data_IF_839081934867
#
_entry.id   IF_839081934867
#
_cell.length_a   1.000
_cell.length_b   1.000
_cell.length_c   1.000
_cell.angle_alpha   90.00
_cell.angle_beta   90.00
_cell.angle_gamma   90.00
#
_symmetry.space_group_name_H-M   'P 1'
#
loop_
_entity.id
_entity.type
_entity.pdbx_description
1 polymer ?
#
# COMPACT_ATOMS: atom_id res chain seq x y z
N UNK A 1 -27.13 -4.89 -11.29
CA UNK A 1 -27.40 -4.73 -10.00
C UNK A 1 -27.09 -4.16 -8.85
N UNK A 2 -28.09 -4.02 -8.01
CA UNK A 2 -27.17 -2.61 -6.76
C UNK A 2 -26.87 -3.89 -5.77
N UNK A 3 -25.37 -3.51 -5.65
CA UNK A 3 -25.23 -4.22 -4.55
C UNK A 3 -25.59 -3.58 -3.51
N UNK A 4 -26.80 -4.64 -2.20
CA UNK A 4 -26.96 -3.60 -1.09
C UNK A 4 -25.18 -3.14 -0.16
N UNK A 5 -25.69 -1.70 -0.37
CA UNK A 5 -23.92 -1.15 0.79
C UNK A 5 -24.23 -1.84 2.00
N UNK A 6 -23.26 -2.97 1.98
CA UNK A 6 -22.89 -3.56 3.40
C UNK A 6 -22.63 -2.52 4.37
N UNK A 7 -23.64 -1.74 5.04
CA UNK A 7 -23.72 -1.56 6.54
C UNK A 7 -23.10 -2.72 7.42
N UNK A 8 -21.88 -2.76 6.75
CA UNK A 8 -21.22 -3.77 8.17
C UNK A 8 -20.62 -2.52 8.87
N UNK A 9 -20.80 -3.01 10.09
CA UNK A 9 -20.70 -2.79 11.39
C UNK A 9 -19.32 -2.96 11.95
N UNK A 10 -18.48 -2.76 12.15
CA UNK A 10 -17.04 -3.38 12.74
C UNK A 10 -17.88 -3.25 14.43
N UNK A 11 -17.56 -4.52 14.36
CA UNK A 11 -17.79 -4.74 15.89
C UNK A 11 -16.10 -5.03 17.02
N UNK A 12 -15.32 -4.84 16.10
CA UNK A 12 -13.93 -5.65 16.88
C UNK A 12 -13.48 -6.48 16.39
N UNK A 13 -12.63 -7.24 16.09
CA UNK A 13 -11.67 -8.46 15.89
C UNK A 13 -11.83 -9.48 16.93
N UNK A 14 -11.83 -10.16 16.88
CA UNK A 14 -12.48 -11.93 17.77
C UNK A 14 -11.59 -11.99 18.82
N UNK A 15 -11.85 -12.03 19.91
CA UNK A 15 -11.09 -11.38 21.58
C UNK A 15 -9.96 -12.60 21.42
N UNK A 16 -9.77 -13.80 20.38
CA UNK A 16 -8.93 -14.42 20.73
C UNK A 16 -7.52 -13.93 19.24
N UNK A 17 -8.39 -13.57 18.60
CA UNK A 17 -7.12 -13.36 17.52
C UNK A 17 -5.79 -12.53 17.85
N UNK A 18 -4.56 -12.75 17.00
CA UNK A 18 -3.62 -11.41 17.26
C UNK A 18 -3.94 -10.16 16.95
N UNK A 19 -4.91 -9.77 16.20
CA UNK A 19 -4.98 -8.21 16.07
C UNK A 19 -5.80 -7.55 17.59
N UNK A 20 -6.47 -8.39 17.89
CA UNK A 20 -7.02 -8.33 19.22
C UNK A 20 -6.19 -7.93 19.87
N UNK A 21 -5.17 -9.07 20.45
CA UNK A 21 -3.95 -9.26 21.31
C UNK A 21 -3.13 -7.99 21.16
N UNK A 22 -2.81 -7.27 19.60
CA UNK A 22 -1.92 -6.36 19.55
C UNK A 22 -2.78 -4.81 20.05
N UNK A 23 -3.79 -4.95 20.09
CA UNK A 23 -4.41 -3.65 19.82
C UNK A 23 -4.94 -3.41 21.76
N UNK A 24 -5.17 -4.98 22.74
CA UNK A 24 -5.04 -4.44 24.21
C UNK A 24 -4.02 -4.45 24.25
N UNK A 25 -2.73 -4.75 23.91
CA UNK A 25 -1.39 -4.50 24.47
C UNK A 25 -1.10 -2.92 23.48
N UNK A 26 -1.88 -2.26 23.62
CA UNK A 26 -1.46 -0.55 22.83
C UNK A 26 -0.31 -0.53 22.23
N UNK A 27 0.18 -1.83 21.17
CA UNK A 27 0.93 -1.75 19.97
C UNK A 27 0.69 -1.27 18.93
N UNK A 28 -1.05 -1.45 18.75
CA UNK A 28 -1.61 -1.11 17.24
C UNK A 28 -3.02 -0.36 18.33
N UNK A 29 -3.25 0.75 17.34
CA UNK A 29 -5.03 1.40 17.49
C UNK A 29 -6.08 0.83 16.52
N UNK A 30 -7.29 0.86 17.47
CA UNK A 30 -8.58 -0.11 16.67
C UNK A 30 -8.80 0.68 15.23
N UNK A 31 -9.13 0.21 14.43
CA UNK A 31 -9.64 1.05 13.30
C UNK A 31 -10.88 1.45 13.31
N UNK A 32 -11.67 1.65 14.18
CA UNK A 32 -12.97 2.04 14.47
C UNK A 32 -12.72 3.67 14.82
N UNK A 33 -11.86 4.46 14.59
CA UNK A 33 -11.54 5.79 14.91
C UNK A 33 -12.09 6.64 13.99
N UNK A 34 -12.87 7.77 14.27
CA UNK A 34 -13.75 8.84 13.19
C UNK A 34 -12.18 9.04 12.08
N UNK A 35 -12.73 9.49 11.01
CA UNK A 35 -11.94 9.29 9.53
C UNK A 35 -12.51 10.61 8.77
N UNK A 36 -12.29 11.89 8.38
CA UNK A 36 -12.62 12.97 7.81
C UNK A 36 -12.19 12.41 6.25
N UNK A 37 -13.20 12.90 4.83
CA UNK A 37 -13.07 12.51 4.03
C UNK A 37 -13.33 13.69 2.99
N UNK A 38 -11.81 14.04 1.71
CA UNK A 38 -12.59 14.87 0.91
C UNK A 38 -12.53 14.45 -0.40
N UNK A 39 -13.99 14.72 -0.99
CA UNK A 39 -14.89 14.29 -2.70
C UNK A 39 -14.42 15.49 -3.33
N UNK A 40 -14.10 15.42 -4.48
CA UNK A 40 -13.87 16.46 -5.38
C UNK A 40 -13.41 15.42 -6.80
N UNK A 41 -14.19 16.13 -7.90
CA UNK A 41 -14.37 15.69 -9.72
C UNK A 41 -12.99 15.96 -10.02
N UNK A 42 -12.81 14.30 -10.60
CA UNK A 42 -11.08 14.40 -11.53
C UNK A 42 -11.50 15.54 -12.37
N UNK A 43 -10.40 16.30 -12.49
CA UNK A 43 -10.50 18.15 -13.55
C UNK A 43 -10.55 17.46 -15.10
N UNK A 44 -10.07 16.05 -14.98
CA UNK A 44 -10.02 15.72 -16.34
C UNK A 44 -11.09 14.84 -17.25
N UNK A 45 -11.63 14.50 -16.21
CA UNK A 45 -13.20 13.34 -16.25
C UNK A 45 -14.70 13.91 -15.69
N UNK A 46 -15.60 14.89 -16.13
CA UNK A 46 -16.84 15.22 -15.08
C UNK A 46 -17.36 13.68 -14.30
N UNK A 47 -17.12 12.27 -15.11
CA UNK A 47 -17.93 11.72 -14.59
C UNK A 47 -17.06 10.50 -13.56
N UNK A 48 -16.02 11.02 -12.88
CA UNK A 48 -15.09 10.66 -12.16
C UNK A 48 -14.98 11.31 -10.93
N UNK A 49 -15.24 10.39 -9.94
CA UNK A 49 -15.22 11.55 -8.37
C UNK A 49 -13.87 10.70 -7.49
N UNK A 50 -13.20 11.26 -7.14
CA UNK A 50 -12.15 10.91 -6.19
C UNK A 50 -12.82 11.39 -4.53
N UNK A 51 -12.50 10.29 -3.70
CA UNK A 51 -12.88 10.21 -2.26
C UNK A 51 -11.67 10.26 -1.19
N UNK A 52 -10.82 10.71 -0.77
CA UNK A 52 -9.95 10.72 -0.55
C UNK A 52 -10.01 10.55 1.40
N UNK A 53 -9.05 9.53 1.85
CA UNK A 53 -9.39 9.59 3.69
C UNK A 53 -8.12 10.54 3.82
N UNK A 54 -8.47 12.11 4.04
CA UNK A 54 -7.40 13.03 4.87
C UNK A 54 -7.28 12.52 5.97
N UNK A 55 -7.36 11.71 7.05
CA UNK A 55 -7.24 11.41 8.16
C UNK A 55 -5.93 10.87 7.90
N UNK A 56 -5.93 9.84 6.83
CA UNK A 56 -4.90 8.58 6.35
C UNK A 56 -3.72 9.81 5.90
N UNK A 57 -3.79 10.64 4.77
CA UNK A 57 -3.31 11.15 4.03
C UNK A 57 -2.55 12.51 5.08
N UNK A 58 -2.84 12.96 5.70
CA UNK A 58 -2.43 13.92 6.40
C UNK A 58 -1.42 13.36 7.62
N UNK A 59 -1.79 11.80 7.82
CA UNK A 59 -0.65 11.27 8.79
C UNK A 59 0.64 11.51 8.86
N UNK A 60 1.74 11.05 9.76
CA UNK A 60 3.41 10.91 9.44
C UNK A 60 3.38 9.36 8.81
N UNK A 61 2.71 8.57 8.62
CA UNK A 61 2.82 7.35 8.45
C UNK A 61 4.06 7.17 7.41
N UNK A 62 5.57 6.40 7.60
CA UNK A 62 6.52 6.02 6.72
C UNK A 62 6.41 4.28 7.03
N UNK A 63 6.81 3.45 5.85
CA UNK A 63 7.30 1.99 5.90
C UNK A 63 8.24 2.21 6.29
N UNK A 64 8.75 1.06 7.17
CA UNK A 64 9.58 1.14 8.56
C UNK A 64 10.45 -0.52 8.05
N UNK A 65 10.05 -0.88 6.68
CA UNK A 65 10.80 -2.29 6.64
C UNK A 65 11.94 -2.18 6.42
N UNK A 66 12.80 -2.90 6.18
CA UNK A 66 14.53 -3.24 6.66
C UNK A 66 15.05 -2.84 8.23
N UNK A 67 13.58 -1.73 8.64
CA UNK A 67 14.50 -1.17 10.62
C UNK A 67 14.07 -2.26 11.21
N UNK A 68 14.72 -2.21 12.56
CA UNK A 68 14.15 -2.79 14.36
C UNK A 68 12.24 -1.97 14.26
N UNK A 69 12.06 -1.02 13.73
CA UNK A 69 10.73 -0.75 14.03
C UNK A 69 9.55 -1.20 13.16
N UNK A 70 9.75 -2.29 12.09
CA UNK A 70 9.03 -3.46 11.43
C UNK A 70 8.93 -4.74 11.93
N UNK A 71 8.20 -4.99 12.89
CA UNK A 71 7.78 -6.27 13.65
C UNK A 71 7.81 -7.92 12.38
N UNK A 72 7.17 -7.39 10.93
CA UNK A 72 7.15 -8.17 10.92
C UNK A 72 5.27 -8.35 10.62
N UNK A 73 4.60 -9.17 9.45
CA UNK A 73 3.37 -9.53 9.88
C UNK A 73 2.89 -10.56 10.21
N UNK A 74 4.20 -11.70 10.45
CA UNK A 74 4.39 -12.90 10.58
C UNK A 74 5.68 -13.09 11.70
N UNK A 75 5.20 -13.08 12.98
CA UNK A 75 6.18 -13.08 14.21
C UNK A 75 7.46 -13.98 14.58
N UNK A 76 7.27 -15.28 13.24
CA UNK A 76 8.25 -15.98 12.98
C UNK A 76 8.98 -15.96 12.02
N UNK A 77 8.86 -14.83 11.16
CA UNK A 77 9.62 -14.07 9.75
C UNK A 77 9.40 -12.72 9.77
N UNK A 78 10.00 -12.05 10.96
CA UNK A 78 9.16 -10.92 11.39
C UNK A 78 10.75 -10.23 10.40
N UNK A 79 11.60 -10.80 9.66
CA UNK A 79 12.51 -9.82 8.83
C UNK A 79 11.97 -9.88 7.12
N UNK A 80 11.04 -10.51 6.99
CA UNK A 80 10.57 -10.07 5.76
C UNK A 80 9.09 -9.54 5.82
N UNK A 81 8.81 -8.97 6.82
CA UNK A 81 7.60 -8.00 6.84
C UNK A 81 6.12 -8.43 5.93
N UNK A 82 5.91 -7.45 5.08
CA UNK A 82 4.43 -8.09 4.42
C UNK A 82 4.61 -9.03 2.96
N UNK A 83 5.99 -9.15 2.95
CA UNK A 83 6.10 -10.16 1.78
C UNK A 83 5.98 -11.93 1.78
N UNK A 84 5.42 -11.82 2.99
CA UNK A 84 4.72 -13.01 2.81
C UNK A 84 4.16 -13.98 2.04
N UNK A 85 3.54 -13.16 1.16
CA UNK A 85 1.93 -13.59 0.22
C UNK A 85 2.68 -13.40 -0.86
N UNK A 86 4.14 -12.72 -1.66
CA UNK A 86 4.08 -12.94 -2.56
C UNK A 86 3.22 -11.36 -3.37
N UNK A 87 3.37 -10.99 -4.44
CA UNK A 87 3.16 -9.78 -4.62
C UNK A 87 2.04 -10.48 -6.04
N UNK A 88 0.43 -10.54 -5.94
CA UNK A 88 0.18 -10.49 -7.49
C UNK A 88 0.00 -9.28 -8.48
N UNK A 89 0.40 -9.59 -9.73
CA UNK A 89 0.43 -8.80 -10.79
C UNK A 89 -1.30 -7.97 -11.08
N UNK A 90 -0.64 -6.76 -11.16
CA UNK A 90 -2.80 -6.36 -11.55
C UNK A 90 -3.00 -6.42 -12.60
N UNK A 91 -2.14 -6.63 -13.45
CA UNK A 91 -2.34 -6.39 -14.59
C UNK A 91 -1.76 -6.60 -15.71
N UNK A 92 -1.42 -7.15 -16.93
CA UNK A 92 -0.56 -6.71 -18.73
C UNK A 92 0.83 -5.55 -17.97
N UNK A 93 0.65 -4.36 -17.79
CA UNK A 93 1.15 -3.35 -17.67
C UNK A 93 1.99 -3.25 -16.33
N UNK A 94 1.40 -4.18 -15.56
CA UNK A 94 1.96 -4.23 -14.17
C UNK A 94 3.64 -5.06 -13.91
N UNK A 95 3.08 -6.29 -14.85
CA UNK A 95 4.23 -7.16 -15.18
C UNK A 95 4.89 -6.65 -16.37
N UNK A 96 4.50 -5.90 -16.98
CA UNK A 96 5.73 -5.64 -17.99
C UNK A 96 6.68 -4.49 -17.63
N UNK A 97 6.36 -3.31 -16.60
CA UNK A 97 7.00 -2.83 -15.44
C UNK A 97 7.70 -3.65 -14.39
N UNK A 98 7.83 -4.94 -13.98
CA UNK A 98 8.59 -5.83 -13.32
C UNK A 98 9.09 -6.19 -14.04
N UNK A 99 8.94 -6.87 -15.61
CA UNK A 99 9.95 -7.43 -16.17
C UNK A 99 11.39 -6.48 -16.56
N UNK A 100 10.62 -5.10 -16.82
CA UNK A 100 11.68 -3.87 -17.24
C UNK A 100 12.75 -3.88 -16.14
N UNK A 101 11.81 -3.52 -14.54
CA UNK A 101 12.77 -3.18 -13.62
C UNK A 101 13.80 -4.90 -13.23
N UNK A 102 13.69 -6.16 -13.61
CA UNK A 102 14.54 -7.04 -13.45
C UNK A 102 15.53 -7.10 -14.23
N UNK A 103 15.26 -6.32 -15.59
CA UNK A 103 16.07 -6.41 -16.94
C UNK A 103 16.92 -5.72 -16.75
N UNK A 104 16.56 -4.21 -15.79
CA UNK A 104 17.65 -3.34 -15.10
C UNK A 104 18.46 -3.29 -13.69
N UNK A 105 17.89 -4.35 -13.25
CA UNK A 105 18.27 -4.90 -11.66
C UNK A 105 19.79 -5.73 -11.89
N UNK A 106 21.03 -5.05 -11.15
CA UNK A 106 21.70 -5.60 -10.79
C UNK A 106 22.12 -7.05 -9.66
N UNK A 107 22.31 -8.02 -10.48
CA UNK A 107 21.92 -9.75 -9.84
C UNK A 107 22.41 -9.15 -8.28
N UNK A 108 23.41 -8.75 -7.88
CA UNK A 108 23.82 -8.40 -6.44
C UNK A 108 22.92 -7.92 -5.41
N UNK A 109 21.69 -7.40 -6.19
CA UNK A 109 20.78 -6.27 -4.97
C UNK A 109 19.82 -8.00 -4.89
N UNK A 110 19.70 -9.21 -5.42
CA UNK A 110 18.43 -9.68 -5.26
C UNK A 110 19.44 -11.63 -4.47
N UNK A 111 19.44 -11.36 -3.57
CA UNK A 111 19.42 -12.86 -2.84
C UNK A 111 19.10 -14.11 -3.85
N UNK A 112 17.86 -13.98 -3.90
CA UNK A 112 17.44 -15.23 -3.85
C UNK A 112 16.71 -15.39 -5.78
N UNK A 113 17.51 -14.53 -6.66
CA UNK A 113 17.37 -15.02 -7.72
C UNK A 113 17.81 -15.80 -8.86
N UNK A 114 16.69 -16.43 -9.58
CA UNK A 114 16.81 -17.62 -9.90
C UNK A 114 17.37 -17.89 -10.88
N UNK A 115 18.20 -19.11 -11.03
CA UNK A 115 18.79 -19.77 -12.14
C UNK A 115 18.02 -19.92 -13.85
N UNK A 116 18.40 -19.06 -14.68
CA UNK A 116 18.22 -19.09 -15.83
C UNK A 116 17.54 -17.66 -16.13
N UNK A 117 17.77 -16.23 -15.11
CA UNK A 117 17.00 -15.19 -15.32
C UNK A 117 17.90 -14.77 -15.97
N UNK A 118 19.14 -14.43 -16.38
CA UNK A 118 20.47 -13.78 -17.69
C UNK A 118 19.70 -14.69 -19.03
N UNK A 119 19.62 -15.63 -19.05
CA UNK A 119 19.29 -16.42 -20.47
C UNK A 119 17.90 -15.84 -20.68
N UNK A 120 16.75 -16.02 -19.58
CA UNK A 120 15.47 -15.76 -20.29
C UNK A 120 15.51 -14.55 -20.70
N UNK A 121 16.13 -13.24 -20.41
CA UNK A 121 15.95 -12.04 -20.34
C UNK A 121 17.06 -11.60 -22.01
N UNK A 122 18.04 -12.71 -22.08
CA UNK A 122 18.55 -12.60 -23.78
C UNK A 122 17.47 -13.25 -24.73
N UNK A 123 16.48 -13.55 -24.38
CA UNK A 123 15.47 -14.14 -25.67
C UNK A 123 14.59 -13.19 -26.65
N UNK A 124 14.67 -12.99 -27.75
CA UNK A 124 14.21 -12.15 -28.23
C UNK A 124 12.61 -11.65 -27.97
N UNK A 125 11.83 -13.31 -27.72
CA UNK A 125 10.23 -13.15 -27.76
C UNK A 125 10.54 -14.61 -27.02
N UNK A 126 9.76 -15.13 -26.09
CA UNK A 126 9.19 -16.11 -25.37
C UNK A 126 7.90 -16.06 -25.00
N UNK A 127 7.12 -17.37 -25.26
CA UNK A 127 6.10 -18.03 -25.15
C UNK A 127 6.41 -18.30 -22.76
N UNK A 128 7.16 -18.42 -22.98
CA UNK A 128 7.24 -19.29 -21.49
C UNK A 128 7.59 -18.00 -20.53
N UNK A 129 6.90 -18.93 -19.02
CA UNK A 129 6.74 -17.43 -18.04
C UNK A 129 8.35 -17.15 -17.41
N UNK A 130 8.02 -15.99 -16.91
CA UNK A 130 9.28 -15.31 -16.06
C UNK A 130 9.75 -16.39 -15.40
N UNK A 131 11.01 -16.51 -15.09
CA UNK A 131 11.49 -17.60 -13.77
C UNK A 131 10.66 -16.78 -12.47
N UNK A 132 10.64 -15.59 -12.13
CA UNK A 132 10.38 -14.96 -11.16
C UNK A 132 8.82 -14.65 -11.21
N UNK A 133 7.77 -15.46 -11.99
CA UNK A 133 6.34 -15.50 -11.41
C UNK A 133 6.27 -16.68 -11.99
N UNK A 134 5.05 -16.86 -11.05
CA UNK A 134 3.89 -18.32 -11.43
C UNK A 134 3.00 -18.37 -11.15
N UNK A 135 1.93 -18.98 -11.51
CA UNK A 135 0.16 -18.96 -11.83
C UNK A 135 -0.28 -19.80 -10.37
N UNK A 136 -1.50 -18.50 -9.95
CA UNK A 136 -1.88 -19.02 -8.81
C UNK A 136 -3.34 -18.76 -8.93
N UNK A 137 -4.50 -18.86 -8.06
CA UNK A 137 -5.70 -18.33 -7.89
C UNK A 137 -6.07 -16.79 -7.00
N UNK A 138 -6.86 -16.60 -7.79
CA UNK A 138 -7.67 -15.68 -6.50
C UNK A 138 -8.81 -15.58 -6.28
N UNK A 139 -9.68 -15.04 -5.70
CA UNK A 139 -11.30 -15.03 -5.53
C UNK A 139 -11.39 -14.03 -6.74
N UNK A 140 -12.31 -14.31 -7.77
CA UNK A 140 -13.13 -13.14 -8.70
C UNK A 140 -14.28 -12.31 -8.11
N UNK A 141 -14.67 -11.87 -8.92
CA UNK A 141 -15.90 -10.49 -8.36
C UNK A 141 -16.75 -11.24 -7.82
N UNK A 142 -17.04 -12.58 -8.26
CA UNK A 142 -18.55 -13.54 -8.08
C UNK A 142 -18.02 -14.79 -7.12
N UNK A 143 -16.50 -14.73 -6.65
CA UNK A 143 -16.07 -15.73 -5.77
C UNK A 143 -15.88 -16.60 -6.26
N UNK A 144 -15.94 -16.89 -7.44
CA UNK A 144 -15.03 -18.27 -8.00
C UNK A 144 -13.35 -18.18 -8.22
N UNK A 145 -12.63 -19.09 -8.59
CA UNK A 145 -11.33 -18.65 -8.69
C UNK A 145 -10.95 -18.35 -10.07
N UNK A 146 -10.24 -17.51 -10.08
CA UNK A 146 -9.91 -16.86 -11.40
C UNK A 146 -8.36 -17.04 -11.35
N UNK A 147 -7.51 -17.30 -12.37
CA UNK A 147 -6.11 -17.78 -12.50
C UNK A 147 -5.24 -16.17 -12.50
N UNK A 148 -4.04 -16.12 -11.80
CA UNK A 148 -3.73 -14.92 -11.11
C UNK A 148 -2.19 -15.29 -11.08
N UNK A 149 -1.55 -14.33 -12.19
CA UNK A 149 0.17 -13.87 -11.69
C UNK A 149 0.78 -13.53 -10.61
N UNK A 150 1.63 -13.89 -9.91
CA UNK A 150 1.89 -13.88 -8.70
C UNK A 150 3.19 -13.90 -8.46
N UNK A 151 4.37 -13.11 -7.66
CA UNK A 151 5.75 -13.53 -7.39
C UNK A 151 6.00 -15.30 -6.60
N UNK A 152 6.88 -15.73 -6.94
CA UNK A 152 6.74 -17.23 -6.00
C UNK A 152 7.70 -16.91 -4.30
N UNK A 153 6.99 -17.55 -3.66
CA UNK A 153 7.05 -17.85 -2.65
C UNK A 153 8.65 -18.93 -1.97
N UNK A 154 8.96 -18.26 -1.47
CA UNK A 154 10.78 -18.71 -1.72
C UNK A 154 11.08 -18.30 0.16
N UNK A 155 11.07 -20.00 0.84
CA UNK A 155 11.44 -20.07 2.26
C UNK A 155 10.22 -18.74 2.65
N UNK A 156 9.15 -19.15 2.72
CA UNK A 156 8.04 -18.57 3.28
C UNK A 156 7.90 -16.88 3.13
N UNK A 157 8.43 -16.52 2.05
CA UNK A 157 8.37 -15.38 1.56
C UNK A 157 8.01 -14.82 -0.01
N UNK A 158 8.72 -13.41 -0.58
CA UNK A 158 8.32 -12.97 -1.77
C UNK A 158 9.50 -13.71 -2.52
N UNK A 159 10.24 -13.94 -3.29
CA UNK A 159 11.50 -14.13 -4.28
C UNK A 159 12.62 -12.61 -4.23
N UNK A 160 11.81 -11.64 -4.19
CA UNK A 160 12.74 -10.33 -4.32
C UNK A 160 12.81 -10.46 -2.62
N UNK A 161 12.45 -10.53 -1.62
CA UNK A 161 12.52 -10.33 -0.32
C UNK A 161 14.18 -10.71 0.14
N UNK A 162 15.07 -10.25 0.05
CA UNK A 162 16.48 -10.72 0.77
C UNK A 162 16.15 -10.32 2.41
N UNK A 163 16.88 -11.65 2.89
CA UNK A 163 16.89 -11.94 4.39
C UNK A 163 18.13 -11.50 5.28
N UNK A 164 17.89 -11.23 6.74
CA UNK A 164 18.94 -10.82 7.04
C UNK A 164 20.07 -11.00 6.72
N UNK A 165 21.32 -10.43 6.31
CA UNK A 165 22.81 -10.37 6.36
C UNK A 165 23.05 -10.51 4.65
N UNK A 166 22.25 -10.15 3.79
CA UNK A 166 22.48 -10.13 2.34
C UNK A 166 23.29 -8.59 2.27
N UNK A 167 24.32 -8.58 1.35
CA UNK A 167 25.08 -7.98 1.19
C UNK A 167 24.61 -6.13 1.03
N UNK A 168 23.34 -5.98 0.36
CA UNK A 168 22.48 -4.72 0.30
C UNK A 168 21.48 -4.84 0.75
N UNK A 169 21.74 -5.42 1.96
CA UNK A 169 20.58 -4.99 3.15
C UNK A 169 19.07 -5.97 3.37
N UNK A 170 18.79 -6.34 4.08
CA UNK A 170 17.14 -6.71 4.72
C UNK A 170 16.30 -6.00 3.50
N UNK A 171 15.28 -6.72 3.09
CA UNK A 171 13.72 -5.94 2.56
C UNK A 171 14.10 -6.26 1.35
N UNK A 172 13.15 -6.00 0.80
CA UNK A 172 12.65 -5.87 -1.02
C UNK A 172 14.07 -5.50 -1.94
N UNK A 173 14.36 -6.53 -2.52
CA UNK A 173 15.34 -6.25 -3.99
C UNK A 173 14.79 -5.38 -4.93
N UNK A 174 13.96 -5.16 -4.98
CA UNK A 174 13.31 -3.99 -5.87
C UNK A 174 13.37 -2.43 -5.21
N UNK A 175 13.15 -2.64 -4.02
CA UNK A 175 13.20 -1.32 -3.24
C UNK A 175 14.16 -0.83 -3.14
N UNK A 176 14.93 -1.30 -2.27
CA UNK A 176 16.78 -1.15 -2.44
C UNK A 176 17.24 -1.00 -3.75
N UNK A 177 17.25 -1.72 -4.43
CA UNK A 177 17.83 -1.25 -5.74
C UNK A 177 17.42 0.72 -6.13
N UNK A 178 16.13 0.49 -6.46
CA UNK A 178 15.62 1.83 -6.89
C UNK A 178 15.83 2.89 -5.68
N UNK A 179 15.53 2.71 -4.40
CA UNK A 179 16.75 3.82 -3.62
C UNK A 179 17.73 4.04 -3.79
N UNK A 180 18.74 3.28 -4.69
CA UNK A 180 20.40 3.54 -4.15
C UNK A 180 20.23 3.94 -5.86
N UNK A 181 19.49 3.56 -6.83
CA UNK A 181 19.71 3.78 -8.44
C UNK A 181 18.93 5.12 -8.45
N UNK A 182 18.34 5.68 -7.51
CA UNK A 182 17.48 7.09 -8.18
C UNK A 182 15.93 6.80 -8.48
N UNK A 183 15.91 5.68 -8.40
CA UNK A 183 14.31 5.09 -9.61
C UNK A 183 13.01 5.08 -8.69
N UNK A 184 12.06 5.84 -9.48
CA UNK A 184 11.35 6.10 -8.62
C UNK A 184 9.78 4.54 -8.00
N UNK A 185 10.02 4.33 -6.66
CA UNK A 185 9.01 3.16 -6.55
C UNK A 185 8.10 2.06 -7.16
N UNK A 186 6.89 3.18 -7.48
CA UNK A 186 6.26 2.87 -8.33
C UNK A 186 6.34 2.63 -9.94
N UNK A 187 6.95 2.52 -10.81
CA UNK A 187 7.82 2.04 -12.08
C UNK A 187 8.75 1.02 -11.63
N UNK A 188 9.36 0.34 -10.15
CA UNK A 188 9.86 -0.99 -9.76
C UNK A 188 9.16 -1.76 -9.84
N UNK A 189 8.30 -1.60 -8.57
CA UNK A 189 7.58 -2.58 -7.79
C UNK A 189 6.32 -3.04 -8.19
N UNK A 190 6.12 -3.64 -8.29
CA UNK A 190 4.57 -4.53 -8.80
C UNK A 190 3.64 -3.33 -7.92
N UNK A 191 2.16 -3.02 -8.13
CA UNK A 191 1.30 -2.25 -8.31
C UNK A 191 0.88 -2.42 -5.99
N UNK A 192 0.20 -3.61 -6.06
CA UNK A 192 0.35 -3.89 -4.72
C UNK A 192 1.42 -3.50 -3.89
N UNK A 193 2.64 -4.06 -4.53
CA UNK A 193 3.63 -4.03 -3.55
C UNK A 193 4.12 -2.08 -3.26
N UNK A 194 3.98 -1.25 -4.06
CA UNK A 194 4.12 0.35 -3.97
C UNK A 194 2.96 0.89 -3.23
N UNK A 195 1.75 0.30 -3.57
CA UNK A 195 0.20 0.98 -3.21
C UNK A 195 0.12 0.67 -1.60
N UNK A 196 0.55 -0.26 -1.19
CA UNK A 196 0.88 -0.26 0.28
C UNK A 196 1.39 0.40 1.49
N UNK A 197 0.99 0.70 2.37
CA UNK A 197 -0.31 1.07 2.57
C UNK A 197 -1.73 1.72 2.01
N UNK A 198 -1.56 2.43 1.19
CA UNK A 198 -2.65 3.30 0.39
C UNK A 198 -3.70 1.87 0.00
N UNK A 199 -5.24 2.52 -0.24
CA UNK A 199 -6.32 1.66 -1.00
C UNK A 199 -6.74 2.16 -1.74
N UNK A 200 -6.64 1.92 -3.22
CA UNK A 200 -7.38 2.43 -4.15
C UNK A 200 -8.88 1.31 -3.73
N UNK A 201 -9.83 1.96 -4.05
CA UNK A 201 -11.04 1.27 -4.47
C UNK A 201 -11.88 1.83 -5.54
N UNK A 202 -12.94 1.34 -6.40
CA UNK A 202 -13.37 1.69 -7.41
C UNK A 202 -14.68 1.13 -7.57
N UNK A 203 -15.77 2.24 -7.72
CA UNK A 203 -17.02 1.43 -7.38
C UNK A 203 -18.06 2.57 -8.29
N UNK A 204 -19.00 1.80 -9.39
CA UNK A 204 -19.72 2.45 -10.09
C UNK A 204 -21.21 3.14 -9.93
N UNK A 205 -21.17 4.32 -9.73
CA UNK A 205 -22.45 4.81 -8.97
C UNK A 205 -23.38 5.35 -10.05
N UNK A 206 -24.90 4.64 -9.66
CA UNK A 206 -25.55 5.43 -10.77
C UNK A 206 -26.57 6.21 -10.29
N UNK A 207 -26.22 7.63 -10.59
CA UNK A 207 -26.94 9.13 -10.50
C UNK A 207 -28.31 8.76 -10.44
N UNK A 208 -29.35 9.78 -9.98
CA UNK A 208 -30.98 9.48 -10.64
C UNK A 208 -31.46 10.08 -11.46
N UNK A 209 -30.17 10.52 -12.22
CA UNK A 209 -30.58 11.12 -13.35
C UNK A 209 -30.06 10.13 -14.52
N UNK A 210 -29.95 9.17 -14.28
CA UNK A 210 -29.14 7.56 -15.24
C UNK A 210 -27.71 8.20 -15.88
N UNK A 211 -26.98 8.55 -15.09
CA UNK A 211 -26.03 8.84 -15.29
C UNK A 211 -24.19 7.95 -14.50
N UNK A 212 -23.90 7.51 -15.36
CA UNK A 212 -22.50 6.47 -14.19
C UNK A 212 -21.72 7.81 -14.36
N UNK A 213 -21.34 6.99 -12.87
CA UNK A 213 -20.04 7.83 -12.06
C UNK A 213 -19.36 7.17 -11.60
N UNK A 214 -17.80 6.90 -12.18
CA UNK A 214 -16.77 6.17 -11.49
C UNK A 214 -16.07 7.08 -10.24
N UNK A 215 -16.55 6.16 -9.44
CA UNK A 215 -16.08 6.48 -7.81
C UNK A 215 -14.84 6.20 -7.49
N UNK A 216 -13.28 6.87 -7.07
CA UNK A 216 -12.30 6.10 -6.75
C UNK A 216 -11.92 6.97 -5.10
N UNK A 217 -11.90 5.80 -4.51
CA UNK A 217 -11.39 5.94 -3.05
C UNK A 217 -9.74 5.26 -3.06
N UNK A 218 -10.02 6.32 -1.94
CA UNK A 218 -8.25 6.57 -1.88
C UNK A 218 -8.21 6.37 0.05
N UNK A 219 -7.71 5.33 0.48
CA UNK A 219 -7.66 5.67 2.13
C UNK A 219 -6.40 4.97 2.69
N UNK A 220 -6.80 4.30 3.68
CA UNK A 220 -5.72 3.27 4.63
C UNK A 220 -5.96 1.95 4.52
N UNK A 221 -4.85 1.33 3.50
CA UNK A 221 -5.26 -0.25 3.91
C UNK A 221 -4.98 -1.05 5.12
N UNK A 222 -6.18 -0.26 5.87
CA UNK A 222 -5.56 -1.31 7.44
C UNK A 222 -5.88 -2.85 7.34
N UNK A 223 -6.34 -3.57 8.57
CA UNK A 223 -5.78 -4.67 8.76
C UNK A 223 -7.30 -5.36 8.03
N UNK A 224 -8.78 -5.14 7.82
CA UNK A 224 -9.60 -5.14 7.24
C UNK A 224 -9.51 -5.38 5.61
N UNK A 225 -8.74 -4.90 5.12
CA UNK A 225 -8.21 -4.47 3.91
C UNK A 225 -7.54 -5.81 2.95
N UNK A 226 -7.62 -6.88 3.90
CA UNK A 226 -6.86 -8.35 4.31
C UNK A 226 -7.80 -9.23 4.20
N UNK A 227 -9.17 -9.09 4.23
CA UNK A 227 -10.74 -9.36 4.71
C UNK A 227 -9.96 -10.44 5.75
N UNK A 228 -10.19 -12.18 5.99
CA UNK A 228 -10.56 -12.71 6.93
C UNK A 228 -9.42 -12.84 7.28
N UNK A 229 -8.08 -13.10 6.49
CA UNK A 229 -6.71 -13.26 7.36
C UNK A 229 -6.33 -12.29 7.76
N UNK A 230 -6.88 -10.43 7.83
CA UNK A 230 -6.04 -10.02 8.05
C UNK A 230 -6.02 -9.71 9.98
N UNK A 231 -7.23 -10.25 10.80
CA UNK A 231 -7.49 -10.34 12.02
C UNK A 231 -5.95 -11.33 12.32
N UNK A 232 -5.43 -12.20 11.81
CA UNK A 232 -4.77 -13.40 12.11
C UNK A 232 -2.98 -12.96 11.84
N UNK A 233 -2.75 -11.94 11.39
CA UNK A 233 -1.18 -11.34 11.51
C UNK A 233 -1.17 -10.51 12.91
N UNK A 234 -0.08 -11.06 13.19
CA UNK A 234 0.56 -10.81 14.44
C UNK A 234 1.01 -9.57 14.95
N UNK A 235 1.01 -8.34 13.75
CA UNK A 235 1.40 -7.13 13.92
C UNK A 235 1.04 -6.40 12.23
N UNK A 236 0.58 -5.10 12.60
CA UNK A 236 0.27 -4.27 11.48
C UNK A 236 0.70 -2.86 11.12
N UNK A 237 1.37 -2.21 10.41
CA UNK A 237 2.29 -1.49 10.58
C UNK A 237 1.48 0.21 10.53
N UNK A 238 0.15 -0.01 9.64
CA UNK A 238 -0.84 1.30 9.60
C UNK A 238 -1.28 2.01 10.57
N UNK A 239 -1.26 0.67 12.10
CA UNK A 239 -1.76 1.64 13.33
C UNK A 239 -0.68 1.12 14.09
N UNK A 240 0.24 1.14 13.85
CA UNK A 240 1.54 0.94 15.15
C UNK A 240 2.28 2.54 15.21
N UNK A 241 1.69 3.49 16.00
CA UNK A 241 2.69 4.65 16.15
C UNK A 241 4.09 4.59 16.03
N UNK A 242 4.85 3.65 15.94
CA UNK A 242 6.45 3.29 15.40
C UNK A 242 6.26 3.81 14.13
N UNK A 243 5.02 3.75 13.10
CA UNK A 243 5.17 3.49 12.09
C UNK A 243 4.71 5.32 11.95
N UNK A 244 4.75 5.97 12.48
CA UNK A 244 4.19 7.70 12.10
C UNK A 244 5.15 8.28 12.56
N UNK A 245 5.95 8.11 12.26
CA UNK A 245 7.74 9.01 13.14
C UNK A 245 8.50 9.85 11.45
N UNK A 246 7.34 10.33 10.51
CA UNK A 246 7.86 10.74 9.29
C UNK A 246 7.60 11.99 9.39
N UNK A 247 8.52 13.19 9.19
CA UNK A 247 8.49 14.68 9.69
C UNK A 247 7.54 15.44 8.17
N UNK A 248 7.18 14.52 7.09
CA UNK A 248 6.40 15.06 6.16
C UNK A 248 4.99 14.05 6.48
N UNK A 249 3.86 14.43 6.06
CA UNK A 249 2.43 13.91 5.62
C UNK A 249 2.56 13.36 4.59
N UNK A 250 1.67 12.05 4.30
CA UNK A 250 1.77 10.98 3.41
C UNK A 250 1.46 11.50 2.33
N UNK A 251 0.40 12.91 2.46
CA UNK A 251 -0.11 13.98 1.19
C UNK A 251 1.43 13.99 0.77
N UNK A 252 2.41 14.55 1.17
CA UNK A 252 3.61 14.77 0.61
C UNK A 252 5.13 13.86 0.54
N UNK A 253 4.97 12.81 1.37
CA UNK A 253 5.93 11.85 1.57
C UNK A 253 5.48 10.76 0.78
N UNK A 254 4.63 10.59 0.25
CA UNK A 254 3.87 9.61 -0.65
C UNK A 254 2.98 9.93 -1.94
N UNK A 255 3.81 11.53 -2.62
CA UNK A 255 3.59 12.09 -3.65
C UNK A 255 3.72 11.36 -5.03
N UNK A 256 4.65 10.44 -5.10
CA UNK A 256 4.56 9.44 -6.58
C UNK A 256 3.31 8.49 -6.16
N UNK A 257 3.08 8.12 -5.06
CA UNK A 257 1.89 7.04 -5.39
C UNK A 257 1.10 7.80 -5.06
N UNK A 258 0.68 8.50 -4.98
CA UNK A 258 -0.53 9.00 -4.89
C UNK A 258 -1.02 10.14 -6.12
N UNK A 259 0.42 10.18 -6.72
CA UNK A 259 -0.17 11.07 -8.44
C UNK A 259 0.16 9.85 -9.62
N UNK A 260 0.34 8.16 -8.76
CA UNK A 260 0.01 7.12 -9.44
C UNK A 260 -0.91 7.03 -9.61
N UNK A 261 -1.71 6.96 -8.46
CA UNK A 261 -3.12 6.52 -8.48
C UNK A 261 -4.59 7.41 -8.85
N UNK A 262 -4.05 8.70 -8.89
CA UNK A 262 -5.25 9.90 -9.07
C UNK A 262 -4.83 10.71 -10.21
N UNK A 263 -3.54 10.39 -10.77
CA UNK A 263 -2.90 11.47 -12.00
C UNK A 263 -2.61 12.66 -11.47
N UNK A 264 -1.63 13.73 -11.92
CA UNK A 264 -1.00 14.94 -11.97
C UNK A 264 -2.04 15.85 -11.45
N UNK A 265 -2.91 16.38 -12.12
CA UNK A 265 -4.16 17.18 -11.64
C UNK A 265 -4.82 17.19 -10.44
N UNK A 266 -4.98 15.93 -10.24
CA UNK A 266 -5.89 15.26 -8.95
C UNK A 266 -4.93 15.78 -7.96
N UNK A 267 -3.59 15.19 -7.75
CA UNK A 267 -2.99 15.36 -6.92
C UNK A 267 -2.89 16.95 -6.38
N UNK A 268 -2.58 17.68 -7.39
CA UNK A 268 -2.51 19.37 -7.50
C UNK A 268 -3.75 19.42 -6.41
N UNK A 269 -4.64 19.36 -6.90
CA UNK A 269 -6.09 19.83 -5.73
C UNK A 269 -6.16 19.49 -4.46
N UNK A 270 -6.20 17.76 -4.18
CA UNK A 270 -5.95 17.33 -3.20
C UNK A 270 -4.87 18.11 -2.47
N UNK A 271 -3.48 18.45 -2.54
CA UNK A 271 -1.94 19.49 -2.45
C UNK A 271 -2.77 20.37 -1.61
N UNK A 272 -3.35 21.15 -2.58
CA UNK A 272 -3.68 22.21 -2.24
C UNK A 272 -4.69 22.82 -0.63
N UNK A 273 -5.90 21.41 -0.84
CA UNK A 273 -6.67 21.05 0.25
C UNK A 273 -6.20 20.91 1.30
N UNK A 274 -4.96 19.45 1.22
CA UNK A 274 -4.48 19.54 2.35
C UNK A 274 -3.31 21.06 3.36
N UNK A 275 -2.75 21.67 2.47
CA UNK A 275 -2.26 23.04 2.55
C UNK A 275 -2.91 23.75 3.25
N UNK A 276 -4.28 24.18 2.56
CA UNK A 276 -5.12 24.95 3.41
C UNK A 276 -5.57 24.39 4.95
N UNK A 277 -5.92 22.86 4.86
CA UNK A 277 -6.44 22.53 6.18
C UNK A 277 -5.01 22.38 7.19
N UNK A 278 -3.69 22.77 7.05
CA UNK A 278 -2.78 22.83 7.65
C UNK A 278 -2.65 24.50 7.91
N UNK A 279 -3.25 25.60 6.97
CA UNK A 279 -3.00 26.86 7.42
C UNK A 279 -3.94 27.09 8.64
N UNK A 280 -4.93 26.40 8.04
CA UNK A 280 -6.26 26.89 8.94
C UNK A 280 -5.73 26.26 10.18
N UNK A 281 -5.06 25.08 10.98
CA UNK A 281 -4.82 24.81 12.41
C UNK A 281 -3.86 25.71 12.71
N UNK A 282 -3.09 26.72 12.74
CA UNK A 282 -2.43 27.75 13.15
C UNK A 282 -3.43 28.80 13.24
N UNK A 283 -4.62 28.73 13.15
CA UNK A 283 -5.63 29.84 13.03
C UNK A 283 -7.01 29.24 13.87
N UNK A 284 -6.45 27.85 14.93
CA UNK A 284 -6.95 27.43 15.59
C UNK A 284 -8.38 26.04 15.55
N UNK A 285 -8.39 25.84 14.22
CA UNK A 285 -9.13 24.89 13.70
C UNK A 285 -8.61 23.64 14.26
N UNK A 286 -9.12 22.86 14.91
CA UNK A 286 -8.78 21.06 15.00
C UNK A 286 -9.04 19.89 13.79
N UNK A 287 -8.22 19.61 13.62
CA UNK A 287 -8.62 17.95 12.41
C UNK A 287 -8.39 16.86 13.00
N UNK A 288 -9.35 16.01 12.65
CA UNK A 288 -9.53 14.89 12.99
C UNK A 288 -7.64 14.01 11.94
N UNK A 289 -7.29 13.77 13.46
CA UNK A 289 -5.80 13.05 13.37
C UNK A 289 -5.91 11.53 13.35
N UNK A 290 -4.90 10.75 12.56
CA UNK A 290 -4.53 9.73 13.06
C UNK A 290 -4.21 9.23 14.18
N UNK A 291 -5.04 7.75 15.27
CA UNK A 291 -4.67 7.79 16.36
C UNK A 291 -3.33 7.38 16.90
N UNK A 292 -2.52 6.96 15.53
CA UNK A 292 -1.28 5.94 15.48
C UNK A 292 -0.05 7.58 15.93
N UNK A 293 -0.56 8.55 14.69
CA UNK A 293 0.15 9.74 14.68
C UNK A 293 -0.01 10.54 15.78
N UNK A 294 -1.01 10.81 16.51
CA UNK A 294 -0.97 11.39 17.83
C UNK A 294 -0.27 10.65 18.50
N UNK A 295 0.16 9.70 19.03
CA UNK A 295 0.10 9.01 19.96
C UNK A 295 1.95 9.02 19.44
N UNK A 296 2.97 8.79 18.39
CA UNK A 296 3.62 8.96 18.11
C UNK A 296 4.03 10.40 18.29
N UNK A 297 3.25 11.25 18.54
CA UNK A 297 3.84 12.98 18.70
C UNK A 297 4.45 13.49 17.98
N UNK A 298 3.44 13.05 16.84
CA UNK A 298 3.92 13.82 15.64
C UNK A 298 3.27 15.02 15.33
N UNK A 299 4.09 16.29 14.65
CA UNK A 299 3.92 17.71 14.81
C UNK A 299 2.55 17.94 14.46
N UNK A 300 1.49 18.44 15.02
CA UNK A 300 0.64 19.26 13.78
C UNK A 300 0.53 20.17 13.26
N UNK A 301 2.26 20.68 13.19
CA UNK A 301 2.53 22.27 12.62
C UNK A 301 3.04 21.54 11.19
N UNK A 302 2.77 22.28 9.88
CA UNK A 302 3.89 22.15 9.04
C UNK A 302 4.84 23.54 9.03
N UNK A 303 4.79 24.20 10.18
CA UNK A 303 5.41 25.65 9.88
C UNK A 303 6.95 25.48 9.43
N UNK A 304 7.53 24.56 8.38
CA UNK A 304 8.52 24.65 8.07
C UNK A 304 9.25 24.18 6.37
N UNK A 305 8.04 24.67 5.82
CA UNK A 305 8.86 25.48 3.77
C UNK A 305 8.17 26.61 3.61
#
# INVERSE_FOLDING_TARGET
>A
MNRPKSDTVYLGFPASSPAAASIRAGREEAPDFPREWFEFTNPNDPHHVFSIDLTWVESHYSCQFGTSACRGIDKRQPEVGCCVHGAYMADEEDRDQLYDAVARMPAEYWQLRPAGVDEFLAQDATDELEPWLEWDELDGEDGEPEPALKTPIVDGACIFANRTGWATGTGCALHQWAVDAGEELTVVKPEVCWQLPLRRYEDYEERPDGQEILRTQIGEYDRRGWGNGGEDFDWYCSADSACHANPLPMWQSHEDELVALMGRESYEILAAHCKARAAATEHGVQLTQHPASVKAGSPVSYTHL
#
